data_IF_960870127665
#
_entry.id   IF_960870127665
#
_cell.length_a   1.000
_cell.length_b   1.000
_cell.length_c   1.000
_cell.angle_alpha   90.00
_cell.angle_beta   90.00
_cell.angle_gamma   90.00
#
_symmetry.space_group_name_H-M   'P 1'
#
loop_
_entity.id
_entity.type
_entity.pdbx_description
1 polymer ?
#
# COMPACT_ATOMS: atom_id res chain seq x y z
N UNK A 1 -26.51 -5.53 1.93
CA UNK A 1 -26.13 -6.28 2.90
C UNK A 1 -23.95 -5.48 2.80
N UNK A 2 -23.76 -5.31 4.01
CA UNK A 2 -22.47 -4.36 3.95
C UNK A 2 -21.21 -5.28 3.25
N UNK A 3 -20.92 -4.95 2.69
CA UNK A 3 -19.78 -5.33 1.81
C UNK A 3 -18.68 -5.44 3.07
N UNK A 4 -18.19 -4.11 3.48
CA UNK A 4 -17.22 -4.07 4.67
C UNK A 4 -17.01 -4.67 5.49
N UNK A 5 -17.82 -5.58 5.97
CA UNK A 5 -18.17 -6.57 6.62
C UNK A 5 -17.69 -7.89 6.28
N UNK A 6 -18.21 -8.01 4.90
CA UNK A 6 -17.54 -9.71 4.07
C UNK A 6 -16.03 -9.37 4.04
N UNK A 7 -15.33 -8.61 3.39
CA UNK A 7 -13.83 -8.58 3.57
C UNK A 7 -13.49 -8.54 4.11
N UNK A 8 -13.82 -7.64 5.19
CA UNK A 8 -13.10 -7.99 6.61
C UNK A 8 -12.82 -9.48 7.71
N UNK A 9 -13.77 -10.34 7.51
CA UNK A 9 -14.28 -11.49 7.89
C UNK A 9 -13.38 -12.31 6.80
N UNK A 10 -13.71 -12.15 5.75
CA UNK A 10 -12.47 -12.93 4.29
C UNK A 10 -11.47 -12.92 4.32
N UNK A 11 -10.67 -11.69 5.10
CA UNK A 11 -9.38 -11.75 5.14
C UNK A 11 -8.57 -12.09 6.37
N UNK A 12 -9.52 -11.62 7.31
CA UNK A 12 -9.13 -12.44 8.53
C UNK A 12 -9.32 -14.09 8.49
N UNK A 13 -10.36 -14.04 8.36
CA UNK A 13 -10.54 -16.03 7.80
C UNK A 13 -9.05 -16.32 6.90
N UNK A 14 -9.06 -15.67 5.84
CA UNK A 14 -7.86 -16.28 5.30
C UNK A 14 -6.61 -16.02 5.74
N UNK A 15 -6.22 -15.39 6.83
CA UNK A 15 -4.67 -14.91 7.64
C UNK A 15 -4.91 -16.19 8.48
N UNK A 16 -5.98 -16.45 9.47
CA UNK A 16 -5.99 -17.66 10.34
C UNK A 16 -5.85 -19.04 9.73
N UNK A 17 -6.35 -18.88 8.42
CA UNK A 17 -6.49 -20.12 7.51
C UNK A 17 -4.99 -20.64 7.43
N UNK A 18 -3.77 -19.79 7.24
CA UNK A 18 -2.03 -19.65 7.24
C UNK A 18 -1.69 -20.51 8.31
N UNK A 19 -2.76 -20.78 9.60
CA UNK A 19 -2.17 -20.75 10.95
C UNK A 19 -0.67 -20.73 11.12
N UNK A 20 -0.42 -19.32 10.39
CA UNK A 20 1.20 -19.00 10.73
C UNK A 20 1.61 -18.63 11.98
N UNK A 21 2.68 -18.91 13.02
CA UNK A 21 2.99 -18.06 14.39
C UNK A 21 2.87 -17.28 14.16
N UNK A 22 1.97 -16.50 15.60
CA UNK A 22 1.81 -15.41 15.96
C UNK A 22 0.94 -14.24 15.05
N UNK A 23 0.12 -15.54 13.81
CA UNK A 23 -1.01 -14.47 13.35
C UNK A 23 -1.96 -13.77 14.22
N UNK A 24 -2.75 -14.03 15.08
CA UNK A 24 -3.58 -13.90 16.14
C UNK A 24 -3.26 -12.39 16.46
N UNK A 25 -1.87 -12.18 17.21
CA UNK A 25 -1.03 -10.63 17.36
C UNK A 25 -1.77 -9.69 15.77
N UNK A 26 -1.34 -10.36 14.83
CA UNK A 26 -1.61 -9.54 13.66
C UNK A 26 -2.78 -8.76 13.25
N UNK A 27 -3.87 -10.13 13.16
CA UNK A 27 -5.56 -9.93 13.34
C UNK A 27 -6.42 -9.04 14.58
N UNK A 28 -5.43 -9.33 15.65
CA UNK A 28 -5.80 -8.52 16.73
C UNK A 28 -5.40 -6.98 16.63
N UNK A 29 -4.16 -6.54 15.85
CA UNK A 29 -3.99 -5.56 15.73
C UNK A 29 -4.53 -4.75 14.40
N UNK A 30 -4.84 -5.62 13.35
CA UNK A 30 -5.64 -5.01 12.18
C UNK A 30 -6.71 -4.59 12.74
N UNK A 31 -7.41 -5.21 13.81
CA UNK A 31 -8.75 -5.60 14.04
C UNK A 31 -9.38 -4.04 14.87
N UNK A 32 -8.25 -3.83 15.91
CA UNK A 32 -7.91 -2.44 16.17
C UNK A 32 -7.29 -1.25 16.03
N UNK A 33 -6.92 -1.02 14.95
CA UNK A 33 -6.21 0.14 13.48
C UNK A 33 -7.66 0.04 12.69
N UNK A 34 -7.01 0.90 11.89
CA UNK A 34 -7.50 1.79 10.32
C UNK A 34 -7.20 0.89 9.51
N UNK A 35 -7.07 -0.81 9.90
CA UNK A 35 -7.00 -1.89 8.25
C UNK A 35 -7.93 -1.56 7.74
N UNK A 36 -8.80 -1.58 8.77
CA UNK A 36 -10.44 -1.97 7.51
C UNK A 36 -11.10 -0.33 7.23
N UNK A 37 -10.91 0.13 7.89
CA UNK A 37 -11.04 2.00 7.59
C UNK A 37 -10.52 3.12 6.90
N UNK A 38 -9.62 2.62 6.80
CA UNK A 38 -8.28 3.50 5.97
C UNK A 38 -8.23 3.56 4.28
N UNK A 39 -8.02 4.23 3.72
CA UNK A 39 -7.81 4.55 2.60
C UNK A 39 -6.09 4.44 2.04
N UNK A 40 -5.50 3.82 0.81
CA UNK A 40 -4.26 4.20 0.79
C UNK A 40 -4.04 5.18 0.45
N UNK A 41 -2.65 5.54 -0.26
CA UNK A 41 -2.27 6.71 -0.14
C UNK A 41 -2.24 7.31 -2.09
N UNK A 42 -1.95 6.55 -2.76
CA UNK A 42 -2.01 6.95 -4.15
C UNK A 42 -3.15 6.41 -5.47
N UNK A 43 -4.13 5.34 -4.38
CA UNK A 43 -5.04 4.61 -5.28
C UNK A 43 -6.34 3.83 -4.17
N UNK A 44 -7.45 3.99 -4.36
CA UNK A 44 -8.39 3.20 -3.10
C UNK A 44 -8.94 4.48 -2.40
N UNK A 45 -8.95 5.88 -2.76
CA UNK A 45 -8.60 6.56 -1.78
C UNK A 45 -10.61 7.13 -1.19
N UNK A 46 -10.45 5.79 -0.50
CA UNK A 46 -11.85 5.70 -0.01
C UNK A 46 -12.18 4.95 1.80
N UNK A 47 -13.03 5.23 2.24
CA UNK A 47 -12.85 4.23 3.40
C UNK A 47 -12.97 2.64 3.23
N UNK A 48 -12.03 2.19 3.91
CA UNK A 48 -11.97 0.56 3.80
C UNK A 48 -11.09 0.34 2.50
N UNK A 49 -10.49 1.09 1.46
CA UNK A 49 -9.67 0.97 0.27
C UNK A 49 -8.35 0.24 0.48
N UNK A 50 -8.02 0.57 1.51
CA UNK A 50 -6.73 -0.19 2.44
C UNK A 50 -7.08 -1.64 2.57
N UNK A 51 -8.17 -2.11 2.90
CA UNK A 51 -8.23 -3.54 3.13
C UNK A 51 -8.88 -4.15 1.87
N UNK A 52 -9.49 -3.41 0.81
CA UNK A 52 -9.85 -3.84 -0.50
C UNK A 52 -8.63 -4.21 -1.76
N UNK A 53 -7.62 -3.20 -1.45
CA UNK A 53 -6.77 -2.99 -2.15
C UNK A 53 -5.69 -4.37 -1.85
N UNK A 54 -5.51 -4.68 -0.44
CA UNK A 54 -5.15 -6.01 -0.01
C UNK A 54 -5.60 -7.02 -0.55
N UNK A 55 -6.81 -7.15 -0.56
CA UNK A 55 -7.74 -8.31 -1.05
C UNK A 55 -7.38 -8.53 -2.61
N UNK A 56 -7.86 -7.11 -3.26
CA UNK A 56 -7.58 -7.35 -4.82
C UNK A 56 -6.06 -7.51 -5.13
N UNK A 57 -5.12 -7.51 -4.42
CA UNK A 57 -3.63 -7.66 -4.26
C UNK A 57 -3.57 -9.07 -4.19
N UNK A 58 -4.08 -10.11 -3.27
CA UNK A 58 -3.99 -11.35 -3.02
C UNK A 58 -4.60 -11.90 -4.16
N UNK A 59 -6.09 -11.50 -4.84
CA UNK A 59 -6.93 -12.71 -5.90
C UNK A 59 -6.31 -12.21 -7.07
N UNK A 60 -5.42 -11.21 -7.27
CA UNK A 60 -4.61 -11.16 -8.50
C UNK A 60 -3.55 -12.22 -8.45
N UNK A 61 -2.39 -11.84 -7.14
CA UNK A 61 -1.19 -12.60 -6.69
C UNK A 61 -1.97 -14.22 -7.68
N UNK A 62 -3.12 -15.03 -6.63
CA UNK A 62 -3.55 -15.86 -6.76
C UNK A 62 -3.45 -16.15 -8.74
N UNK A 63 -4.28 -15.25 -9.67
CA UNK A 63 -5.00 -15.78 -10.60
C UNK A 63 -3.20 -15.69 -11.64
N UNK A 64 -2.47 -15.02 -10.85
CA UNK A 64 -1.12 -15.43 -11.64
C UNK A 64 -0.07 -16.51 -11.54
N UNK A 65 -0.36 -16.19 -10.48
CA UNK A 65 0.04 -17.75 -9.88
C UNK A 65 -0.55 -19.45 -10.41
N UNK A 66 -1.71 -18.85 -10.45
CA UNK A 66 -2.62 -20.33 -11.75
C UNK A 66 -2.23 -20.29 -13.17
N UNK A 67 -1.93 -19.00 -13.33
CA UNK A 67 -2.11 -19.10 -14.73
C UNK A 67 -0.59 -19.53 -15.44
N UNK A 68 0.34 -18.43 -14.30
CA UNK A 68 1.53 -19.33 -14.68
C UNK A 68 2.32 -21.04 -14.59
N UNK A 69 1.28 -21.37 -13.24
CA UNK A 69 1.02 -23.74 -13.30
C UNK A 69 1.00 -23.94 -14.37
N UNK A 70 -0.14 -23.49 -15.17
CA UNK A 70 -0.61 -24.06 -16.40
C UNK A 70 0.37 -23.71 -17.59
N UNK A 71 1.32 -22.49 -17.59
CA UNK A 71 1.83 -22.57 -18.41
C UNK A 71 3.02 -23.20 -18.74
N UNK A 72 3.92 -23.30 -17.31
CA UNK A 72 4.52 -24.15 -16.62
C UNK A 72 4.69 -25.01 -15.76
N UNK A 73 4.27 -26.39 -16.04
CA UNK A 73 3.54 -27.68 -15.40
C UNK A 73 4.75 -27.77 -13.90
N UNK A 74 5.90 -27.79 -14.59
CA UNK A 74 6.93 -28.33 -13.84
C UNK A 74 7.68 -27.11 -12.60
N UNK A 75 7.37 -25.84 -12.82
CA UNK A 75 7.65 -24.96 -11.67
C UNK A 75 7.53 -25.23 -10.79
N UNK A 76 8.05 -24.63 -10.11
CA UNK A 76 7.70 -24.85 -8.48
C UNK A 76 6.57 -23.59 -8.07
N UNK A 77 5.55 -24.05 -7.40
CA UNK A 77 4.13 -23.59 -7.40
C UNK A 77 4.35 -22.97 -5.93
N UNK A 78 4.18 -21.53 -5.73
CA UNK A 78 4.50 -20.96 -4.66
C UNK A 78 2.71 -21.49 -3.92
N UNK A 79 3.55 -21.54 -2.41
CA UNK A 79 2.27 -21.21 -1.41
C UNK A 79 1.41 -20.34 -1.59
N UNK A 80 0.19 -20.71 -1.52
CA UNK A 80 -1.26 -19.85 -1.38
C UNK A 80 -1.16 -18.97 0.09
N UNK A 81 -0.37 -20.01 1.15
CA UNK A 81 -0.55 -19.22 2.69
C UNK A 81 0.67 -17.66 2.40
N UNK A 82 1.93 -18.48 1.63
CA UNK A 82 2.57 -17.57 1.59
C UNK A 82 2.27 -16.14 0.47
N UNK A 83 1.63 -16.03 -0.52
CA UNK A 83 0.70 -15.60 -0.75
C UNK A 83 -0.18 -14.75 -0.58
N UNK A 84 -0.92 -14.97 0.21
CA UNK A 84 -1.71 -14.79 1.25
C UNK A 84 -1.20 -13.72 2.49
N UNK A 85 -0.09 -14.27 3.01
CA UNK A 85 0.67 -13.42 4.03
C UNK A 85 1.68 -12.31 3.18
N UNK A 86 2.04 -12.08 1.99
CA UNK A 86 2.26 -11.29 1.39
C UNK A 86 1.65 -10.17 1.14
N UNK A 87 0.54 -10.67 0.05
CA UNK A 87 0.25 -9.77 -0.24
C UNK A 87 -0.93 -9.12 0.44
N UNK A 88 -2.03 -9.88 1.63
CA UNK A 88 -2.94 -9.14 2.61
C UNK A 88 -1.69 -7.76 3.48
N UNK A 89 -0.53 -8.53 4.04
CA UNK A 89 0.13 -7.37 4.55
C UNK A 89 1.51 -6.84 4.41
N UNK A 90 1.33 -6.16 3.18
CA UNK A 90 2.55 -5.65 2.32
C UNK A 90 2.33 -4.28 2.58
N UNK A 91 1.17 -4.17 2.13
CA UNK A 91 1.01 -2.17 3.06
C UNK A 91 0.60 -2.01 4.67
N UNK A 92 0.58 -2.95 5.28
CA UNK A 92 0.35 -3.25 7.01
C UNK A 92 0.37 -2.16 7.59
N UNK A 93 1.99 -1.26 6.87
CA UNK A 93 1.79 0.04 7.81
C UNK A 93 1.05 0.91 7.82
N UNK A 94 0.26 0.93 6.99
CA UNK A 94 -0.59 2.26 6.21
C UNK A 94 -2.17 2.56 7.39
N UNK A 95 -2.20 1.11 8.42
CA UNK A 95 -3.49 1.44 9.14
C UNK A 95 -3.14 1.96 10.20
N UNK A 96 -1.43 2.38 10.57
CA UNK A 96 -1.51 3.42 11.74
C UNK A 96 -1.35 4.28 10.84
N UNK A 97 -1.94 5.26 9.78
CA UNK A 97 -2.26 6.33 9.94
C UNK A 97 -0.76 7.05 9.34
N UNK A 98 0.30 6.69 9.15
CA UNK A 98 1.85 7.16 8.82
C UNK A 98 1.16 8.13 7.61
N UNK A 99 1.75 9.39 8.01
CA UNK A 99 1.60 10.33 6.91
C UNK A 99 2.67 10.09 5.58
N UNK A 100 4.20 9.62 5.74
CA UNK A 100 4.97 9.29 5.05
C UNK A 100 4.90 8.16 4.35
N UNK A 101 4.92 8.25 3.09
CA UNK A 101 4.71 7.39 2.13
C UNK A 101 5.53 6.29 1.60
N UNK A 102 7.47 7.25 2.23
CA UNK A 102 8.24 6.61 1.60
C UNK A 102 8.76 5.68 2.71
N UNK A 103 9.20 4.80 2.28
CA UNK A 103 9.68 3.41 3.31
C UNK A 103 8.47 2.32 3.71
N UNK A 104 7.28 2.59 2.96
CA UNK A 104 5.66 2.28 3.95
C UNK A 104 6.49 0.48 3.96
N UNK A 105 6.93 -0.31 2.65
CA UNK A 105 7.38 -1.79 2.94
C UNK A 105 8.39 -1.56 3.76
N UNK A 106 9.44 -1.18 4.10
CA UNK A 106 10.16 -1.13 5.38
C UNK A 106 9.63 -1.43 6.51
N UNK A 107 8.40 0.03 6.70
CA UNK A 107 7.80 -0.26 8.05
C UNK A 107 6.92 -1.42 8.30
N UNK A 108 5.82 -1.77 7.32
CA UNK A 108 4.97 -2.95 7.28
C UNK A 108 5.88 -4.21 7.60
N UNK A 109 7.27 -4.25 7.08
CA UNK A 109 8.00 -5.71 7.20
C UNK A 109 8.29 -5.58 9.12
N UNK A 110 8.70 -4.22 9.58
CA UNK A 110 8.88 -4.02 10.76
C UNK A 110 8.26 -4.04 11.83
N UNK A 111 6.97 -3.78 11.61
CA UNK A 111 5.34 -3.90 12.20
C UNK A 111 5.33 -5.24 12.04
N UNK A 112 5.42 -6.32 11.25
CA UNK A 112 5.05 -7.62 11.17
C UNK A 112 6.24 -8.44 12.21
N UNK A 113 7.15 -8.24 12.30
CA UNK A 113 8.43 -8.63 13.06
C UNK A 113 7.80 -7.77 14.54
N UNK A 114 7.48 -7.29 15.11
CA UNK A 114 7.30 -6.19 16.35
C UNK A 114 6.19 -6.82 16.84
N UNK A 115 5.25 -7.69 16.11
CA UNK A 115 4.18 -8.71 16.59
C UNK A 115 4.46 -9.94 16.46
N UNK A 116 5.77 -10.02 16.43
CA UNK A 116 5.93 -11.83 16.24
C UNK A 116 5.55 -12.62 15.46
N UNK A 117 5.19 -11.68 14.46
CA UNK A 117 4.88 -12.71 12.87
C UNK A 117 6.02 -13.71 12.43
N UNK A 118 5.92 -14.81 12.19
CA UNK A 118 6.89 -15.78 11.87
C UNK A 118 7.01 -15.60 10.29
N UNK A 119 7.55 -15.02 9.66
CA UNK A 119 7.86 -15.03 8.23
C UNK A 119 8.86 -15.83 7.74
N UNK A 120 8.51 -16.39 6.33
CA UNK A 120 9.54 -17.24 6.17
C UNK A 120 10.53 -16.06 5.41
N UNK A 121 11.72 -16.29 4.78
CA UNK A 121 12.46 -15.40 4.09
C UNK A 121 12.07 -14.94 3.01
N UNK A 122 11.42 -15.54 2.10
CA UNK A 122 10.34 -15.02 0.54
C UNK A 122 9.05 -14.32 1.41
N UNK A 123 8.52 -14.55 2.63
CA UNK A 123 7.90 -13.16 2.85
C UNK A 123 8.07 -12.30 3.27
N UNK A 124 8.97 -12.66 3.82
CA UNK A 124 9.70 -11.14 4.60
C UNK A 124 10.22 -10.41 3.51
N UNK A 125 11.10 -10.92 2.17
CA UNK A 125 11.41 -10.22 1.41
C UNK A 125 10.17 -9.44 0.19
N UNK A 126 9.28 -10.37 0.19
CA UNK A 126 7.71 -9.86 -0.22
C UNK A 126 7.39 -8.62 -0.14
N UNK A 127 7.09 -8.63 1.63
CA UNK A 127 6.28 -7.60 2.16
C UNK A 127 7.63 -6.32 2.09
N UNK A 128 9.17 -6.44 2.41
CA UNK A 128 9.61 -5.86 2.58
C UNK A 128 10.73 -4.98 1.27
N UNK A 129 10.26 -6.07 -0.09
CA UNK A 129 10.94 -4.95 -1.18
C UNK A 129 9.58 -5.06 -2.21
N UNK A 130 8.48 -5.22 -1.84
CA UNK A 130 6.95 -5.28 -2.94
C UNK A 130 7.37 -3.68 -3.95
N UNK A 131 7.64 -2.74 -3.19
CA UNK A 131 7.91 -2.01 -4.10
C UNK A 131 9.11 -1.89 -5.48
N UNK A 132 9.54 -0.84 -6.45
CA UNK A 132 10.55 -1.36 -7.68
C UNK A 132 11.91 -1.40 -7.08
N UNK A 133 12.44 -2.47 -7.13
CA UNK A 133 14.36 -2.38 -6.80
C UNK A 133 14.89 -1.47 -8.07
N UNK A 134 14.53 -0.26 -8.57
CA UNK A 134 15.18 0.78 -9.60
C UNK A 134 16.43 1.14 -8.68
N UNK A 135 16.07 1.69 -7.98
CA UNK A 135 17.17 2.05 -7.10
C UNK A 135 17.51 1.10 -6.14
N UNK A 136 19.19 0.93 -6.35
CA UNK A 136 19.82 0.33 -5.45
C UNK A 136 19.34 0.71 -3.89
N UNK A 137 18.97 -0.57 -2.93
CA UNK A 137 18.62 -0.15 -1.63
C UNK A 137 20.23 -1.02 -0.97
N UNK A 138 20.98 -0.37 0.14
CA UNK A 138 21.86 -0.50 0.72
C UNK A 138 21.59 -1.51 2.24
N UNK A 139 21.19 -2.61 1.52
CA UNK A 139 20.69 -3.51 2.64
C UNK A 139 21.18 -5.09 1.77
N UNK A 140 21.47 -6.00 3.04
CA UNK A 140 22.23 -7.50 3.10
C UNK A 140 21.29 -8.40 2.23
N UNK A 141 19.81 -8.59 2.01
CA UNK A 141 18.69 -8.80 1.93
C UNK A 141 18.36 -8.57 0.37
N UNK A 142 19.13 -7.52 -0.53
CA UNK A 142 18.57 -6.86 -1.89
C UNK A 142 19.03 -7.83 -2.44
N UNK A 143 19.96 -8.50 -3.02
CA UNK A 143 20.32 -9.79 -3.97
C UNK A 143 19.61 -10.86 -3.81
N UNK A 144 18.71 -11.25 -3.01
CA UNK A 144 18.49 -12.11 -2.79
C UNK A 144 16.73 -11.56 -3.12
N UNK A 145 16.13 -10.52 -2.73
CA UNK A 145 14.99 -9.70 -3.10
C UNK A 145 14.92 -9.69 -4.98
N UNK A 146 15.88 -9.35 -5.54
CA UNK A 146 16.02 -9.51 -6.97
C UNK A 146 15.78 -10.86 -7.56
N UNK A 147 16.33 -11.83 -6.93
CA UNK A 147 15.68 -13.63 -7.23
C UNK A 147 14.69 -13.99 -6.50
N UNK A 148 14.04 -12.85 -5.97
CA UNK A 148 12.56 -13.93 -4.87
C UNK A 148 11.17 -13.50 -5.69
N UNK A 149 10.93 -14.81 -6.08
CA UNK A 149 9.41 -14.79 -6.96
C UNK A 149 7.91 -14.65 -6.65
N UNK A 150 7.92 -14.94 -4.84
CA UNK A 150 7.23 -14.43 -4.67
C UNK A 150 7.29 -12.66 -4.42
N UNK A 151 8.63 -12.25 -4.20
CA UNK A 151 8.68 -10.45 -4.19
C UNK A 151 7.91 -10.51 -5.29
N UNK A 152 8.52 -11.05 -7.08
CA UNK A 152 8.14 -10.36 -8.06
C UNK A 152 6.94 -10.33 -8.46
N UNK A 153 5.79 -11.13 -7.91
CA UNK A 153 4.45 -11.77 -8.28
C UNK A 153 3.80 -10.71 -7.07
N UNK A 154 4.10 -10.27 -5.93
CA UNK A 154 3.35 -9.54 -4.87
C UNK A 154 3.26 -8.12 -5.60
N UNK A 155 4.94 -7.63 -6.20
CA UNK A 155 5.22 -6.48 -6.97
C UNK A 155 4.24 -6.25 -8.03
N UNK A 156 4.24 -7.42 -9.09
CA UNK A 156 3.25 -7.20 -10.16
C UNK A 156 1.73 -6.94 -9.65
N UNK A 157 1.00 -7.82 -8.84
CA UNK A 157 0.24 -7.75 -8.35
C UNK A 157 -0.33 -6.39 -7.60
N UNK A 158 0.49 -5.75 -7.09
CA UNK A 158 0.14 -4.40 -6.32
C UNK A 158 -0.28 -3.56 -7.45
N UNK A 159 1.16 -3.54 -8.55
CA UNK A 159 0.29 -2.37 -9.58
C UNK A 159 -0.64 -2.72 -10.36
N UNK A 160 -1.13 -3.92 -10.75
CA UNK A 160 -2.42 -4.07 -10.66
C UNK A 160 -3.85 -3.72 -10.35
N UNK A 161 -3.48 -4.04 -8.99
CA UNK A 161 -4.88 -3.86 -8.03
C UNK A 161 -4.73 -2.57 -8.12
N UNK A 162 -3.61 -1.56 -7.78
CA UNK A 162 -3.89 -0.16 -8.07
C UNK A 162 -4.88 0.54 -9.01
N UNK A 163 -4.48 -0.67 -10.21
CA UNK A 163 -5.44 0.43 -10.94
C UNK A 163 -6.78 -0.07 -11.31
N UNK A 164 -7.13 -1.44 -10.32
CA UNK A 164 -8.84 -2.08 -10.40
C UNK A 164 -9.51 -1.25 -9.88
N UNK A 165 -10.64 -0.75 -10.75
CA UNK A 165 -11.94 0.32 -10.26
C UNK A 165 -12.31 -1.00 -9.63
N UNK A 166 -12.78 -0.04 -8.52
CA UNK A 166 -13.68 -0.68 -7.47
C UNK A 166 -15.51 -0.52 -7.59
N UNK A 167 -15.85 -1.86 -7.44
CA UNK A 167 -17.66 -1.62 -7.83
C UNK A 167 -18.24 -0.28 -6.72
N UNK A 168 -17.26 -0.13 -5.94
CA UNK A 168 -17.84 1.32 -5.31
C UNK A 168 -18.20 2.62 -5.54
N UNK A 169 -19.00 2.90 -6.61
CA UNK A 169 -19.54 3.64 -6.49
C UNK A 169 -19.42 5.23 -6.55
N UNK A 170 -18.16 5.38 -6.07
CA UNK A 170 -17.77 6.80 -5.98
C UNK A 170 -17.98 7.21 -7.40
N UNK A 171 -18.54 8.91 -7.65
CA UNK A 171 -18.25 8.90 -9.14
C UNK A 171 -16.71 9.30 -9.30
N UNK A 172 -16.15 8.67 -10.00
CA UNK A 172 -14.45 9.16 -10.39
C UNK A 172 -15.12 10.36 -11.06
N UNK A 173 -14.93 11.61 -10.26
CA UNK A 173 -14.59 12.61 -11.43
C UNK A 173 -13.53 11.82 -12.47
N UNK A 174 -13.63 12.07 -13.78
CA UNK A 174 -13.03 12.04 -14.61
C UNK A 174 -12.36 13.68 -14.27
N UNK A 175 -11.29 12.99 -13.83
CA UNK A 175 -9.88 14.04 -13.21
C UNK A 175 -8.99 13.44 -14.50
N UNK A 176 -8.68 14.18 -15.31
CA UNK A 176 -7.09 14.16 -15.55
C UNK A 176 -6.39 13.63 -14.89
N UNK A 177 -5.85 11.74 -15.28
CA UNK A 177 -4.60 11.28 -14.44
C UNK A 177 -3.32 12.06 -13.79
N UNK A 178 -3.11 13.44 -14.85
CA UNK A 178 -1.87 14.41 -14.48
C UNK A 178 -2.58 15.24 -13.93
N UNK A 179 -3.31 15.79 -13.61
CA UNK A 179 -3.90 16.34 -12.74
C UNK A 179 -3.90 15.75 -10.98
N UNK A 180 -4.01 14.65 -10.54
CA UNK A 180 -4.43 14.41 -9.28
C UNK A 180 -3.12 14.00 -8.84
N UNK A 181 -1.73 13.52 -9.49
CA UNK A 181 -0.68 13.81 -8.83
C UNK A 181 0.20 15.06 -8.68
N UNK A 182 -0.11 16.37 -9.34
CA UNK A 182 -0.01 17.55 -9.23
C UNK A 182 -0.71 18.07 -7.67
N UNK A 183 -1.93 17.73 -7.60
CA UNK A 183 -2.60 18.29 -6.74
C UNK A 183 -2.37 17.65 -5.55
N UNK A 184 -2.01 15.87 -5.11
CA UNK A 184 -1.57 15.50 -4.43
C UNK A 184 -0.58 15.97 -3.90
N UNK A 185 1.09 16.35 -4.31
CA UNK A 185 2.01 16.91 -4.01
C UNK A 185 1.56 18.40 -3.29
N UNK A 186 1.38 19.14 -4.11
CA UNK A 186 0.62 20.76 -3.31
C UNK A 186 -0.19 20.07 -2.25
N UNK A 187 -1.15 19.29 -2.21
CA UNK A 187 -1.55 19.29 -0.62
C UNK A 187 -0.34 18.68 0.80
N UNK A 188 -0.18 17.55 0.19
CA UNK A 188 1.52 17.15 0.93
C UNK A 188 2.26 18.03 1.26
N UNK A 189 2.66 19.19 0.56
CA UNK A 189 3.09 20.24 0.75
C UNK A 189 2.89 21.42 1.91
N UNK A 190 2.19 21.90 1.29
CA UNK A 190 0.90 22.09 2.28
C UNK A 190 0.82 21.55 3.18
N UNK A 191 0.43 20.78 3.63
CA UNK A 191 0.09 19.75 5.21
C UNK A 191 1.80 19.70 5.56
N UNK A 192 2.41 19.77 5.02
CA UNK A 192 4.11 19.68 5.53
C UNK A 192 4.55 21.22 6.23
N UNK A 193 4.04 22.27 5.54
CA UNK A 193 4.04 23.78 6.29
C UNK A 193 3.41 23.97 7.63
N UNK A 194 2.30 22.95 7.67
CA UNK A 194 1.22 22.94 8.62
C UNK A 194 1.83 22.56 9.93
N UNK A 195 2.54 21.22 9.72
CA UNK A 195 2.91 20.70 10.73
C UNK A 195 4.55 21.11 11.40
N UNK A 196 5.05 21.36 10.59
CA UNK A 196 6.48 22.18 11.06
C UNK A 196 5.95 23.63 11.38
N UNK A 197 4.96 24.32 11.53
CA UNK A 197 4.24 25.60 12.33
C UNK A 197 4.87 26.92 11.09
N UNK A 198 5.19 26.30 9.73
CA UNK A 198 5.92 27.17 8.76
C UNK A 198 5.16 28.08 8.17
N UNK A 199 5.05 29.17 8.05
CA UNK A 199 4.20 30.63 7.36
C UNK A 199 4.89 30.81 6.07
N UNK A 200 3.82 30.66 4.64
CA UNK A 200 4.33 31.30 3.57
C UNK A 200 4.26 32.49 3.29
N UNK A 201 4.55 33.26 2.94
CA UNK A 201 4.50 34.72 2.76
C UNK A 201 4.62 34.59 0.85
N UNK A 202 3.63 35.84 0.59
CA UNK A 202 3.55 36.22 -0.81
C UNK A 202 4.54 37.45 -1.39
N UNK A 203 5.89 36.56 -2.69
CA UNK A 203 6.72 37.43 -2.21
C UNK A 203 7.14 38.63 -2.96
N UNK A 204 5.81 38.88 -3.33
CA UNK A 204 5.51 40.17 -3.61
C UNK A 204 5.14 41.15 -2.77
N UNK A 205 3.89 40.56 -2.16
CA UNK A 205 3.34 41.69 -1.04
C UNK A 205 3.79 41.37 0.16
N UNK A 206 4.83 40.18 0.31
CA UNK A 206 5.20 39.97 2.37
C UNK A 206 4.43 39.48 3.24
N UNK A 207 3.13 39.53 2.25
CA UNK A 207 1.95 39.45 3.54
C UNK A 207 1.82 37.40 3.48
N UNK A 208 1.58 36.87 4.79
CA UNK A 208 1.35 35.91 5.06
C UNK A 208 -0.01 35.18 3.89
N UNK A 209 0.50 34.09 3.54
CA UNK A 209 -0.84 33.23 2.87
C UNK A 209 -1.13 32.38 3.27
N UNK A 210 -2.45 32.03 3.02
CA UNK A 210 -3.49 31.75 3.60
C UNK A 210 -3.06 30.45 3.18
N UNK A 211 -4.30 28.58 3.32
CA UNK A 211 -4.03 27.42 2.60
C UNK A 211 -4.58 27.78 1.16
N UNK A 212 -5.38 27.88 0.54
CA UNK A 212 -5.79 28.28 -0.29
C UNK A 212 -4.95 29.13 -1.54
N UNK A 213 -4.07 30.42 -1.01
CA UNK A 213 -3.87 31.26 -1.30
C UNK A 213 -2.08 30.03 -1.97
N UNK A 214 -1.57 29.45 -0.97
CA UNK A 214 -0.41 28.49 -1.55
C UNK A 214 -0.92 27.42 -1.86
N UNK A 215 -1.88 26.64 -1.64
CA UNK A 215 -2.51 25.61 -3.13
C UNK A 215 -2.38 25.95 -4.36
N UNK A 216 -3.12 27.28 -4.79
CA UNK A 216 -3.48 28.01 -6.37
C UNK A 216 -2.26 27.99 -6.54
N UNK A 217 -0.99 28.93 -5.42
CA UNK A 217 0.33 28.95 -6.30
C UNK A 217 1.14 28.02 -6.55
N UNK A 218 1.01 26.77 -6.03
CA UNK A 218 1.82 26.38 -6.09
C UNK A 218 0.89 24.99 -7.74
N UNK A 219 -0.46 25.29 -7.87
CA UNK A 219 -0.98 24.34 -9.06
C UNK A 219 -0.76 25.25 -9.89
N UNK A 220 -0.42 26.73 -10.36
CA UNK A 220 -0.51 27.53 -11.25
C UNK A 220 0.99 27.78 -11.44
N UNK A 221 2.03 27.07 -10.44
CA UNK A 221 3.60 27.46 -11.62
C UNK A 221 4.05 25.88 -11.94
N UNK A 222 3.08 24.84 -11.56
CA UNK A 222 3.84 23.39 -11.62
C UNK A 222 3.00 23.04 -13.34
N UNK A 223 2.38 24.06 -13.94
CA UNK A 223 2.27 24.04 -15.53
C UNK A 223 3.26 24.28 -16.44
N UNK A 224 4.69 24.38 -15.94
CA UNK A 224 5.51 24.56 -16.64
C UNK A 224 6.67 23.35 -17.06
#
# INVERSE_FOLDING_TARGET
MNMNMDIKQTIIGRLRATKRENIEAVVNYMSRSGFFTRHCHHHHHYAGGLAEHAWQTYQVALSMNEERRAKQPNAEVMSEDSIAIAALLHDFCNCAGMRDITGHSRRSAGMLKRLGLKLTQEEFLAVRFHMSLRNKVDHPSYDDAQSCRLRELIHKADGVSAKLRTGHAYPLREVDELQDEHDDVAELFVSALDILGTTLYDPETKKTMSRDEVLNFLRSNTKK
#
